data_IF_644859238837
#
_entry.id   IF_644859238837
#
_cell.length_a   1.000
_cell.length_b   1.000
_cell.length_c   1.000
_cell.angle_alpha   90.00
_cell.angle_beta   90.00
_cell.angle_gamma   90.00
#
_symmetry.space_group_name_H-M   'P 1'
#
loop_
_entity.id
_entity.type
_entity.pdbx_description
1 polymer ?
#
# COMPACT_ATOMS: atom_id res chain seq x y z
N UNK A 1 41.67 10.09 26.83
CA UNK A 1 41.11 9.29 27.24
C UNK A 1 39.60 9.23 27.51
N UNK A 2 39.16 10.78 27.44
CA UNK A 2 37.56 11.08 27.88
C UNK A 2 36.36 11.01 26.32
N UNK A 3 36.94 11.08 25.11
CA UNK A 3 35.97 10.85 23.76
C UNK A 3 36.34 9.35 23.53
N UNK A 4 36.19 8.11 24.27
CA UNK A 4 36.03 6.73 23.82
C UNK A 4 34.60 6.74 24.36
N UNK A 5 34.08 7.05 25.48
CA UNK A 5 33.44 6.79 26.52
C UNK A 5 31.48 7.39 25.84
N UNK A 6 31.94 8.84 25.33
CA UNK A 6 31.02 9.54 24.50
C UNK A 6 31.10 8.97 23.48
N UNK A 7 31.36 8.51 22.52
CA UNK A 7 31.00 7.92 21.03
C UNK A 7 30.36 5.99 21.14
N UNK A 8 30.85 5.49 22.38
CA UNK A 8 30.25 4.19 22.68
C UNK A 8 28.82 4.66 23.56
N UNK A 9 28.80 5.45 24.03
CA UNK A 9 27.38 6.07 24.18
C UNK A 9 26.19 6.53 22.96
N UNK A 10 26.87 6.95 22.38
CA UNK A 10 26.07 7.83 21.36
C UNK A 10 25.73 6.54 20.13
N UNK A 11 26.63 5.63 20.35
CA UNK A 11 26.38 4.42 19.24
C UNK A 11 25.38 3.50 20.00
N UNK A 12 25.13 3.65 21.32
CA UNK A 12 23.94 2.30 22.07
C UNK A 12 23.02 3.20 21.70
N UNK A 13 22.52 4.94 21.94
CA UNK A 13 21.67 5.74 21.60
C UNK A 13 21.41 5.55 20.18
N UNK A 14 21.76 5.77 19.58
CA UNK A 14 21.49 5.50 17.91
C UNK A 14 20.95 4.08 17.69
N UNK A 15 20.87 2.99 18.19
CA UNK A 15 20.56 1.46 18.18
C UNK A 15 19.19 1.25 18.94
N UNK A 16 18.44 2.22 19.26
CA UNK A 16 16.98 2.75 19.40
C UNK A 16 16.33 3.43 18.19
N UNK A 17 17.07 2.84 17.06
CA UNK A 17 16.65 2.75 15.38
C UNK A 17 15.30 2.33 15.34
N UNK A 18 14.53 3.28 15.71
CA UNK A 18 13.01 3.38 15.17
C UNK A 18 12.29 2.75 14.32
N UNK A 19 11.67 1.72 14.64
CA UNK A 19 10.97 0.40 14.66
C UNK A 19 10.34 1.01 13.73
N UNK A 20 10.70 1.21 12.69
CA UNK A 20 9.97 2.00 11.40
C UNK A 20 8.72 1.80 10.76
N UNK A 21 7.67 1.44 10.84
CA UNK A 21 6.54 1.25 10.74
C UNK A 21 6.30 0.27 9.31
N UNK A 22 6.01 -0.92 9.57
CA UNK A 22 6.92 -1.93 8.37
C UNK A 22 6.09 -1.94 6.65
N UNK A 23 6.79 -0.92 6.52
CA UNK A 23 6.12 -0.65 5.04
C UNK A 23 5.82 -2.21 4.08
N UNK A 24 6.27 -2.73 4.57
CA UNK A 24 6.69 -4.43 3.60
C UNK A 24 4.80 -5.01 4.48
N UNK A 25 4.38 -5.01 5.21
CA UNK A 25 3.03 -4.65 5.54
C UNK A 25 2.05 -4.53 4.53
N UNK A 26 2.12 -2.91 4.35
CA UNK A 26 1.49 -2.49 3.69
C UNK A 26 1.71 -2.68 2.06
N UNK A 27 2.69 -3.11 2.02
CA UNK A 27 2.85 -3.34 0.35
C UNK A 27 2.16 -4.92 0.12
N UNK A 28 2.50 -5.52 1.20
CA UNK A 28 1.57 -6.86 1.16
C UNK A 28 -0.46 -6.81 1.26
N UNK A 29 -0.76 -5.47 1.63
CA UNK A 29 -1.91 -5.13 2.00
C UNK A 29 -2.26 -4.71 0.78
N UNK A 30 -1.77 -3.47 0.34
CA UNK A 30 -2.10 -3.31 -0.85
C UNK A 30 -2.04 -4.17 -2.67
N UNK A 31 -0.85 -5.36 -2.29
CA UNK A 31 -0.88 -6.32 -3.35
C UNK A 31 -2.27 -7.22 -3.40
N UNK A 32 -3.17 -7.60 -2.27
CA UNK A 32 -3.78 -8.39 -1.75
C UNK A 32 -5.32 -8.01 -2.29
N UNK A 33 -5.50 -6.15 -1.97
CA UNK A 33 -6.31 -5.85 -2.12
C UNK A 33 -6.28 -5.69 -4.16
N UNK A 34 -4.88 -5.55 -4.60
CA UNK A 34 -5.36 -5.59 -6.18
C UNK A 34 -5.80 -6.79 -6.56
N UNK A 35 -5.00 -7.76 -6.24
CA UNK A 35 -5.31 -8.69 -7.23
C UNK A 35 -6.42 -9.03 -7.08
N UNK A 36 -7.32 -9.77 -5.86
CA UNK A 36 -8.74 -10.11 -6.30
C UNK A 36 -10.00 -8.82 -6.96
N UNK A 37 -9.27 -7.67 -6.83
CA UNK A 37 -10.00 -6.75 -7.40
C UNK A 37 -10.01 -6.92 -8.93
N UNK A 38 -8.80 -6.88 -9.60
CA UNK A 38 -8.11 -7.31 -10.69
C UNK A 38 -9.15 -8.47 -11.20
N UNK A 39 -8.99 -9.43 -10.82
CA UNK A 39 -9.90 -10.83 -10.75
C UNK A 39 -11.14 -10.73 -11.05
N UNK A 40 -11.76 -9.90 -10.22
CA UNK A 40 -13.45 -9.42 -10.57
C UNK A 40 -13.52 -8.58 -11.41
N UNK A 41 -12.68 -7.48 -11.53
CA UNK A 41 -13.13 -6.39 -12.75
C UNK A 41 -12.55 -6.88 -13.98
N UNK A 42 -11.78 -7.87 -14.28
CA UNK A 42 -11.31 -8.34 -15.46
C UNK A 42 -12.70 -9.39 -16.15
N UNK A 43 -13.09 -10.44 -15.95
CA UNK A 43 -14.21 -10.52 -16.51
C UNK A 43 -15.69 -9.90 -16.38
N UNK A 44 -15.60 -8.95 -15.68
CA UNK A 44 -16.93 -8.10 -15.35
C UNK A 44 -16.75 -7.33 -16.13
N UNK A 45 -15.62 -6.68 -16.95
CA UNK A 45 -15.64 -5.47 -17.87
C UNK A 45 -15.20 -5.90 -18.43
N UNK A 46 -14.73 -7.37 -19.04
CA UNK A 46 -15.07 -8.04 -20.34
C UNK A 46 -16.20 -7.76 -21.13
N UNK A 47 -17.29 -8.51 -20.98
CA UNK A 47 -18.40 -8.19 -21.67
C UNK A 47 -18.89 -7.30 -21.81
N UNK A 48 -18.57 -5.98 -20.83
CA UNK A 48 -19.28 -4.33 -21.36
C UNK A 48 -17.99 -3.93 -22.48
N UNK A 49 -16.87 -4.27 -22.68
CA UNK A 49 -16.26 -3.66 -23.39
C UNK A 49 -15.95 -3.91 -24.54
N UNK A 50 -16.34 -5.38 -25.07
CA UNK A 50 -15.74 -5.91 -25.88
C UNK A 50 -15.73 -5.16 -27.55
N UNK A 51 -16.81 -3.96 -27.11
CA UNK A 51 -17.45 -3.00 -28.36
C UNK A 51 -16.91 -2.01 -28.74
N UNK A 52 -15.99 -1.49 -27.81
CA UNK A 52 -15.02 -0.66 -27.50
C UNK A 52 -13.59 -0.37 -28.24
N UNK A 53 -12.94 0.39 -28.47
CA UNK A 53 -11.14 0.44 -28.73
C UNK A 53 -11.01 0.46 -27.81
N UNK A 54 -9.59 -0.47 -27.84
CA UNK A 54 -8.94 -0.72 -26.81
C UNK A 54 -8.13 0.30 -25.67
N UNK A 55 -7.68 1.92 -26.33
CA UNK A 55 -7.74 2.79 -25.14
C UNK A 55 -8.53 3.19 -24.61
N UNK A 56 -9.79 4.17 -24.98
CA UNK A 56 -10.55 4.29 -24.50
C UNK A 56 -11.76 2.78 -23.37
N UNK A 57 -11.76 1.72 -23.64
CA UNK A 57 -11.80 0.43 -22.70
C UNK A 57 -10.70 0.77 -21.66
N UNK A 58 -9.73 1.06 -21.28
CA UNK A 58 -8.74 0.90 -20.35
C UNK A 58 -9.22 2.38 -20.06
N UNK A 59 -9.60 3.82 -20.57
CA UNK A 59 -9.48 4.69 -19.74
C UNK A 59 -10.75 4.48 -18.68
N UNK A 60 -11.85 3.92 -19.37
CA UNK A 60 -13.18 3.68 -18.45
C UNK A 60 -12.80 2.40 -17.48
N UNK A 61 -11.75 1.71 -17.45
CA UNK A 61 -11.47 0.76 -16.34
C UNK A 61 -10.95 1.43 -15.62
N UNK A 62 -9.87 2.46 -15.64
CA UNK A 62 -8.64 2.93 -14.66
C UNK A 62 -9.59 4.09 -13.89
N UNK A 63 -10.91 4.68 -14.67
CA UNK A 63 -11.15 5.87 -13.84
C UNK A 63 -12.58 5.08 -12.98
N UNK A 64 -12.68 3.84 -12.97
CA UNK A 64 -13.87 3.10 -12.63
C UNK A 64 -12.40 2.57 -10.87
N UNK A 65 -11.75 1.44 -11.66
CA UNK A 65 -10.67 0.43 -10.48
C UNK A 65 -10.30 1.69 -9.74
N UNK A 66 -9.47 3.10 -10.09
CA UNK A 66 -8.47 3.59 -9.32
C UNK A 66 -9.47 4.56 -8.15
N UNK A 67 -10.59 5.37 -8.28
CA UNK A 67 -11.36 5.25 -7.41
C UNK A 67 -11.46 4.07 -5.91
N UNK A 68 -12.02 2.90 -7.02
CA UNK A 68 -12.63 1.94 -5.83
C UNK A 68 -11.71 1.34 -5.18
N UNK A 69 -9.90 1.59 -5.52
CA UNK A 69 -8.90 0.61 -5.24
C UNK A 69 -8.70 2.20 -3.83
N UNK A 70 -8.81 3.69 -4.44
CA UNK A 70 -8.49 4.70 -3.30
C UNK A 70 -9.50 4.62 -2.18
N UNK A 71 -10.69 3.99 -2.36
CA UNK A 71 -11.54 4.05 -1.31
C UNK A 71 -11.12 2.88 -0.56
N UNK A 72 -10.53 1.95 -1.07
CA UNK A 72 -10.35 0.43 0.08
C UNK A 72 -9.42 0.36 0.75
N UNK A 73 -7.97 1.38 -0.51
CA UNK A 73 -7.02 2.00 0.44
C UNK A 73 -7.13 2.63 1.53
N UNK A 74 -8.09 3.97 1.71
CA UNK A 74 -8.32 4.47 2.89
C UNK A 74 -8.97 3.80 4.29
N UNK A 75 -9.62 2.91 3.77
CA UNK A 75 -10.36 2.04 4.47
C UNK A 75 -9.16 1.38 5.45
N UNK A 76 -8.35 0.83 4.54
CA UNK A 76 -7.54 -0.09 5.15
C UNK A 76 -6.08 0.86 5.83
N UNK A 77 -6.03 2.45 5.27
CA UNK A 77 -5.09 2.74 6.69
C UNK A 77 -6.01 3.00 7.58
N UNK A 78 -7.12 3.59 7.81
CA UNK A 78 -7.86 3.51 8.96
C UNK A 78 -7.64 2.34 10.04
N UNK A 79 -7.41 0.81 9.18
CA UNK A 79 -7.67 0.07 10.10
C UNK A 79 -6.22 -0.15 10.91
N UNK A 80 -5.17 0.04 9.58
CA UNK A 80 -3.53 0.20 10.27
C UNK A 80 -3.46 1.13 11.15
N UNK A 81 -4.08 2.45 10.94
CA UNK A 81 -3.66 3.26 12.13
C UNK A 81 -4.33 3.26 13.64
N UNK A 82 -5.11 2.09 13.41
CA UNK A 82 -5.78 1.50 14.88
C UNK A 82 -4.60 0.26 14.82
N UNK A 83 -3.77 0.04 14.05
CA UNK A 83 -3.22 -1.45 14.59
C UNK A 83 -1.52 -1.22 14.69
N UNK A 84 -1.21 0.07 14.41
CA UNK A 84 -0.01 1.07 14.55
C UNK A 84 -0.20 1.66 16.50
N UNK A 85 -1.08 2.03 16.95
CA UNK A 85 -1.54 2.49 18.03
C UNK A 85 -0.95 1.27 19.63
N UNK A 86 -1.45 0.37 18.73
CA UNK A 86 -1.59 -0.85 20.02
C UNK A 86 -0.82 -1.71 19.72
#
# INVERSE_FOLDING_TARGET
>A
MGNISIVEKQEGENNIALKAPKKWKLMLLVWVTIYPLLNIFFPLLMPYIVQLPQPIRLLIMTIIIVPIMSFILGQLHKRLHLWLRE
#
